data_IF_130042373151
#
_entry.id   IF_130042373151
#
_cell.length_a   1.000
_cell.length_b   1.000
_cell.length_c   1.000
_cell.angle_alpha   90.00
_cell.angle_beta   90.00
_cell.angle_gamma   90.00
#
_symmetry.space_group_name_H-M   'P 1'
#
loop_
_entity.id
_entity.type
_entity.pdbx_description
1 polymer ?
#
# COMPACT_ATOMS: atom_id res chain seq x y z
N UNK A 1 -10.89 -5.14 0.35
CA UNK A 1 -9.28 -4.92 1.18
C UNK A 1 -8.76 -5.29 2.32
N UNK A 2 -10.54 -5.45 3.35
CA UNK A 2 -10.00 -5.77 4.68
C UNK A 2 -10.26 -7.38 5.20
N UNK A 3 -9.32 -8.26 4.25
CA UNK A 3 -9.26 -9.88 4.18
C UNK A 3 -8.17 -10.22 5.18
N UNK A 4 -7.92 -11.09 5.72
CA UNK A 4 -6.96 -11.53 6.42
C UNK A 4 -7.27 -13.02 6.01
N UNK A 5 -5.83 -13.30 5.59
CA UNK A 5 -5.77 -14.85 5.08
C UNK A 5 -4.20 -15.14 4.79
N UNK A 6 -3.43 -15.60 6.38
CA UNK A 6 -2.28 -16.19 5.90
C UNK A 6 -2.02 -17.48 5.08
N UNK A 7 -0.98 -17.70 4.12
CA UNK A 7 0.10 -16.69 3.75
C UNK A 7 0.10 -15.44 3.08
N UNK A 8 -1.39 -15.90 2.50
CA UNK A 8 -1.44 -14.96 0.82
C UNK A 8 -1.99 -13.92 0.73
N UNK A 9 -2.57 -13.61 1.85
CA UNK A 9 -3.52 -11.83 2.14
C UNK A 9 -3.42 -11.47 3.55
N UNK A 10 -3.18 -9.57 3.58
CA UNK A 10 -2.56 -9.01 4.82
C UNK A 10 -3.58 -7.66 4.53
N UNK A 11 -4.71 -7.79 5.15
CA UNK A 11 -6.11 -6.78 4.70
C UNK A 11 -5.73 -5.96 6.13
N UNK A 12 -6.14 -4.52 6.16
CA UNK A 12 -6.53 -3.30 6.93
C UNK A 12 -7.11 -2.61 6.39
N UNK A 13 -7.71 -1.98 7.76
CA UNK A 13 -8.59 -0.53 7.32
C UNK A 13 -8.60 0.43 8.70
N UNK A 14 -7.83 1.74 8.31
CA UNK A 14 -7.26 2.63 9.20
C UNK A 14 -8.76 3.11 9.78
N UNK A 15 -8.83 2.62 10.86
CA UNK A 15 -10.26 2.82 11.96
C UNK A 15 -10.03 4.03 12.18
N UNK A 16 -9.12 5.32 12.08
CA UNK A 16 -9.08 6.46 12.50
C UNK A 16 -7.45 7.22 11.84
N UNK A 17 -7.98 8.75 11.26
CA UNK A 17 -7.27 9.47 10.15
C UNK A 17 -7.76 10.52 9.70
N UNK A 18 -7.33 11.53 8.95
CA UNK A 18 -7.99 12.30 8.46
C UNK A 18 -8.54 11.85 6.96
N UNK A 19 -7.88 10.47 6.46
CA UNK A 19 -8.44 9.92 5.20
C UNK A 19 -8.61 8.44 5.67
N UNK A 20 -9.87 8.05 5.84
CA UNK A 20 -10.10 7.06 5.37
C UNK A 20 -9.55 5.80 4.52
N UNK A 21 -8.47 4.91 4.99
CA UNK A 21 -7.47 4.24 3.72
C UNK A 21 -7.58 2.53 4.44
N UNK A 22 -7.79 2.15 2.88
CA UNK A 22 -8.05 0.60 3.35
C UNK A 22 -6.87 0.04 2.29
N UNK A 23 -6.49 -0.60 3.38
CA UNK A 23 -4.87 -1.53 2.68
C UNK A 23 -4.96 -3.07 2.23
N UNK A 24 -4.54 -3.75 1.59
CA UNK A 24 -4.17 -5.25 1.56
C UNK A 24 -2.64 -5.27 0.65
N UNK A 25 -1.93 -6.04 1.69
CA UNK A 25 -0.82 -6.99 0.89
C UNK A 25 -1.74 -8.20 0.60
N UNK A 26 -1.53 -8.59 -0.93
CA UNK A 26 -1.26 -9.98 -1.59
C UNK A 26 0.25 -10.79 -1.51
N UNK A 27 0.44 -12.00 -1.27
CA UNK A 27 1.82 -12.07 -1.51
C UNK A 27 1.77 -13.52 -2.81
N UNK A 28 2.68 -13.67 -3.72
CA UNK A 28 2.46 -14.54 -4.66
C UNK A 28 3.76 -15.15 -4.84
N UNK A 29 3.74 -16.36 -5.00
CA UNK A 29 5.14 -17.18 -5.10
C UNK A 29 5.77 -16.81 -7.05
N UNK A 30 6.64 -16.34 -6.85
CA UNK A 30 7.05 -15.90 -8.26
C UNK A 30 8.66 -16.54 -8.93
N UNK A 31 9.23 -17.60 -9.52
CA UNK A 31 10.19 -17.98 -9.81
C UNK A 31 11.51 -17.67 -9.40
N UNK A 32 11.30 -16.56 -8.63
CA UNK A 32 12.70 -15.78 -8.40
C UNK A 32 12.72 -15.19 -6.46
N UNK A 33 11.07 -15.56 -6.18
CA UNK A 33 10.98 -15.40 -4.29
C UNK A 33 9.29 -15.18 -4.39
N UNK A 34 8.82 -13.96 -3.51
CA UNK A 34 7.70 -13.75 -2.99
C UNK A 34 7.81 -12.15 -4.03
N UNK A 35 6.56 -12.52 -4.94
CA UNK A 35 5.83 -10.84 -5.51
C UNK A 35 5.52 -10.70 -4.52
N UNK A 36 5.22 -9.44 -3.65
CA UNK A 36 4.33 -8.56 -3.17
C UNK A 36 3.49 -7.47 -3.53
N UNK A 37 2.47 -7.48 -3.25
CA UNK A 37 1.39 -6.45 -4.29
C UNK A 37 0.88 -5.60 -3.31
N UNK A 38 0.70 -4.42 -3.54
CA UNK A 38 0.17 -3.69 -2.26
C UNK A 38 -0.77 -2.65 -2.96
N UNK A 39 -2.11 -3.17 -2.52
CA UNK A 39 -3.28 -2.14 -2.70
C UNK A 39 -4.04 -1.15 -1.95
N UNK A 40 -4.28 -0.48 -1.88
CA UNK A 40 -4.65 1.03 -1.08
C UNK A 40 -5.77 1.78 -1.94
N UNK A 41 -6.76 1.66 -1.11
CA UNK A 41 -7.98 2.52 -1.75
C UNK A 41 -7.70 3.93 -0.40
N UNK A 42 -8.29 5.30 -0.74
CA UNK A 42 -8.08 6.25 0.22
C UNK A 42 -9.32 7.45 -0.54
N UNK A 43 -9.61 8.42 0.20
CA UNK A 43 -10.46 9.23 0.25
C UNK A 43 -9.43 10.76 -0.13
N UNK A 44 -9.23 10.95 -0.95
CA UNK A 44 -8.49 12.66 -0.85
C UNK A 44 -9.95 13.49 -0.30
N UNK A 45 -9.04 14.62 0.77
CA UNK A 45 -9.70 15.81 1.41
C UNK A 45 -10.61 16.43 0.28
N UNK A 46 -11.75 16.85 0.77
CA UNK A 46 -12.70 17.80 -0.22
C UNK A 46 -12.08 18.88 -0.78
N UNK A 47 -10.92 19.75 0.15
CA UNK A 47 -10.13 20.84 -0.34
C UNK A 47 -9.97 20.60 -1.73
N UNK A 48 -9.29 19.49 -2.51
CA UNK A 48 -9.03 18.60 -3.72
C UNK A 48 -9.63 18.59 -4.57
N UNK A 49 -10.51 19.62 -4.90
CA UNK A 49 -11.87 19.90 -5.97
C UNK A 49 -11.43 20.08 -7.38
N UNK A 50 -9.72 20.09 -7.96
CA UNK A 50 -9.12 20.28 -9.27
C UNK A 50 -8.61 19.35 -9.44
N UNK A 51 -8.79 19.07 -10.98
CA UNK A 51 -8.62 17.63 -11.49
C UNK A 51 -7.00 17.66 -11.71
N UNK A 52 -5.74 18.81 -11.75
CA UNK A 52 -4.74 19.50 -11.91
C UNK A 52 -4.01 18.79 -10.77
N UNK A 53 -4.81 19.06 -9.63
CA UNK A 53 -4.18 18.72 -8.01
C UNK A 53 -4.35 18.02 -7.51
N UNK A 54 -5.10 16.94 -7.75
CA UNK A 54 -5.58 15.46 -7.80
C UNK A 54 -4.48 15.02 -7.94
N UNK A 55 -3.96 15.03 -9.50
CA UNK A 55 -2.60 14.16 -9.95
C UNK A 55 -1.49 14.10 -9.90
N UNK A 56 -0.87 15.81 -8.95
CA UNK A 56 0.25 16.18 -8.24
C UNK A 56 -0.15 15.26 -6.85
N UNK A 57 -1.16 15.42 -6.25
CA UNK A 57 -1.34 15.06 -4.84
C UNK A 57 -1.13 12.77 -5.23
N UNK A 58 -2.03 12.16 -6.18
CA UNK A 58 -2.00 10.90 -6.50
C UNK A 58 -0.24 10.68 -6.58
N UNK A 59 0.90 11.21 -7.20
CA UNK A 59 2.31 11.25 -7.80
C UNK A 59 2.63 11.02 -6.53
N UNK A 60 2.37 11.74 -5.48
CA UNK A 60 3.16 12.19 -4.44
C UNK A 60 2.65 10.66 -3.79
N UNK A 61 1.71 10.48 -3.55
CA UNK A 61 0.94 9.28 -2.34
C UNK A 61 1.78 7.93 -2.90
N UNK A 62 2.06 7.99 -4.79
CA UNK A 62 2.39 7.15 -5.09
C UNK A 62 3.72 6.78 -4.70
N UNK A 63 4.92 7.66 -4.86
CA UNK A 63 6.05 7.82 -4.58
C UNK A 63 6.58 7.39 -3.22
N UNK A 64 5.78 8.17 -2.23
CA UNK A 64 5.85 7.35 -0.89
C UNK A 64 5.69 5.84 -0.30
N UNK A 65 4.78 5.30 -1.19
CA UNK A 65 4.04 3.86 -1.07
C UNK A 65 5.23 3.04 -1.58
N UNK A 66 5.97 3.64 -2.86
CA UNK A 66 6.93 2.64 -3.42
C UNK A 66 7.71 2.97 -2.58
N UNK A 67 8.76 3.82 -1.75
CA UNK A 67 9.14 4.18 -0.63
C UNK A 67 9.43 3.26 0.49
N UNK A 68 7.90 2.99 0.56
CA UNK A 68 7.41 2.79 1.77
C UNK A 68 7.41 0.62 1.47
N UNK A 69 8.01 0.43 0.39
CA UNK A 69 7.50 -1.00 -0.16
C UNK A 69 9.42 -1.41 -0.42
N UNK A 70 9.96 -0.59 -1.04
CA UNK A 70 11.30 -0.78 -0.30
C UNK A 70 11.87 -0.96 0.32
N UNK A 71 11.57 -0.29 1.36
CA UNK A 71 11.79 -0.28 2.72
C UNK A 71 11.45 -1.74 3.39
N UNK A 72 10.42 -2.11 2.66
CA UNK A 72 9.63 -3.67 3.67
C UNK A 72 10.68 -4.29 2.68
N UNK A 73 10.92 -4.24 1.52
CA UNK A 73 11.68 -5.22 1.03
C UNK A 73 12.92 -5.58 1.56
N UNK A 74 13.66 -4.17 1.43
CA UNK A 74 15.47 -4.52 2.33
C UNK A 74 15.03 -4.99 3.49
N UNK A 75 14.04 -4.72 4.20
CA UNK A 75 13.94 -5.19 5.81
C UNK A 75 13.62 -7.03 6.06
N UNK A 76 12.98 -7.42 4.64
CA UNK A 76 12.57 -8.94 4.81
C UNK A 76 13.75 -9.85 3.96
N UNK A 77 14.52 -8.82 2.90
CA UNK A 77 15.26 -9.71 2.03
C UNK A 77 16.86 -9.65 3.58
N UNK A 78 16.90 -8.63 4.45
CA UNK A 78 18.08 -8.92 5.25
C UNK A 78 17.45 -9.41 6.89
N UNK A 79 16.66 -9.92 6.55
CA UNK A 79 16.01 -10.86 7.74
C UNK A 79 16.96 -11.92 7.42
N UNK A 80 17.35 -12.88 8.37
CA UNK A 80 17.88 -14.44 8.05
C UNK A 80 16.87 -15.07 8.25
N UNK A 81 16.75 -16.22 7.44
CA UNK A 81 15.50 -17.18 6.77
C UNK A 81 14.99 -17.77 8.64
#
# INVERSE_FOLDING_TARGET
LNRWRRPHEIGWVSESGLIKQEGGFTFTKAPKGVRVELRIAYVPPASVVGALVARRLDWVVKQRLERALERIRYTLEAAPP
#
